data_IF_414742561369
#
_entry.id   IF_414742561369
#
_cell.length_a   1.000
_cell.length_b   1.000
_cell.length_c   1.000
_cell.angle_alpha   90.00
_cell.angle_beta   90.00
_cell.angle_gamma   90.00
#
_symmetry.space_group_name_H-M   'P 1'
#
loop_
_entity.id
_entity.type
_entity.pdbx_description
1 polymer ?
#
# COMPACT_ATOMS: atom_id res chain seq x y z
N UNK A 1 -2.99 20.45 -4.05
CA UNK A 1 -3.34 21.85 -3.33
C UNK A 1 -1.37 21.76 -2.93
N UNK A 2 -0.48 22.03 -3.52
CA UNK A 2 0.87 21.81 -3.31
C UNK A 2 1.63 23.37 -3.82
N UNK A 3 3.08 24.09 -3.42
CA UNK A 3 3.14 25.32 -3.60
C UNK A 3 4.66 24.85 -4.01
N UNK A 4 4.78 24.76 -5.37
CA UNK A 4 5.68 25.06 -6.35
C UNK A 4 6.01 26.11 -6.87
N UNK A 5 7.04 26.78 -6.54
CA UNK A 5 7.33 28.51 -6.80
C UNK A 5 7.51 28.64 -8.10
N UNK A 6 7.01 27.99 -9.57
CA UNK A 6 7.42 28.01 -10.70
C UNK A 6 5.56 28.29 -11.21
N UNK A 7 5.43 29.44 -11.38
CA UNK A 7 3.87 30.07 -11.73
C UNK A 7 2.97 30.09 -11.69
N UNK A 8 1.94 31.10 -10.95
CA UNK A 8 0.55 30.98 -11.05
C UNK A 8 0.15 31.11 -12.77
N UNK A 9 -0.08 30.23 -13.21
CA UNK A 9 -0.86 30.71 -14.41
C UNK A 9 -2.36 29.77 -14.03
N UNK A 10 -3.23 31.05 -14.38
CA UNK A 10 -4.77 31.01 -13.71
C UNK A 10 -5.58 29.88 -14.73
N UNK A 11 -5.06 28.63 -15.37
CA UNK A 11 -6.02 27.96 -15.76
C UNK A 11 -7.39 27.80 -15.43
N UNK A 12 -8.31 27.97 -15.23
CA UNK A 12 -9.69 27.98 -14.66
C UNK A 12 -10.22 27.01 -15.37
N UNK A 13 -9.61 26.65 -16.13
CA UNK A 13 -10.36 24.97 -17.08
C UNK A 13 -9.84 24.11 -16.70
N UNK A 14 -10.47 23.12 -16.32
CA UNK A 14 -10.13 21.60 -15.56
C UNK A 14 -9.55 20.77 -16.57
N UNK A 15 -8.78 19.97 -16.87
CA UNK A 15 -8.34 19.06 -18.08
C UNK A 15 -8.56 18.38 -17.73
N UNK A 16 -9.69 17.78 -19.37
CA UNK A 16 -10.55 16.69 -18.98
C UNK A 16 -9.68 15.53 -20.29
N UNK A 17 -8.58 15.75 -20.95
CA UNK A 17 -8.18 15.00 -21.71
C UNK A 17 -8.15 13.32 -20.80
N UNK A 18 -8.00 12.44 -21.28
CA UNK A 18 -7.45 11.12 -20.91
C UNK A 18 -5.83 11.07 -20.62
N UNK A 19 -5.53 11.05 -19.68
CA UNK A 19 -4.13 10.82 -19.20
C UNK A 19 -3.85 9.64 -18.19
N UNK A 20 -2.88 9.02 -18.94
CA UNK A 20 -1.99 7.78 -18.63
C UNK A 20 -1.23 8.30 -17.39
N UNK A 21 -0.82 8.64 -17.43
CA UNK A 21 0.04 9.03 -16.09
C UNK A 21 -0.38 9.35 -14.76
N UNK A 22 -1.64 9.76 -14.89
CA UNK A 22 -2.71 10.53 -13.48
C UNK A 22 -2.61 8.77 -13.08
N UNK A 23 -3.12 7.58 -13.97
CA UNK A 23 -3.02 6.25 -12.94
C UNK A 23 -1.85 5.78 -13.00
N UNK A 24 -0.75 5.87 -14.09
CA UNK A 24 0.34 5.39 -13.39
C UNK A 24 1.37 6.01 -12.24
N UNK A 25 0.83 7.19 -11.84
CA UNK A 25 1.35 8.15 -10.45
C UNK A 25 0.70 7.45 -9.66
N UNK A 26 -0.09 7.02 -9.48
CA UNK A 26 -1.45 6.45 -8.30
C UNK A 26 -1.19 5.06 -8.23
N UNK A 27 -1.01 4.15 -9.40
CA UNK A 27 -0.12 2.94 -9.31
C UNK A 27 0.97 2.44 -8.55
N UNK A 28 2.10 3.62 -8.87
CA UNK A 28 3.27 3.23 -8.27
C UNK A 28 3.69 4.83 -7.35
N UNK A 29 2.75 4.88 -6.85
CA UNK A 29 2.59 6.04 -5.55
C UNK A 29 3.51 5.54 -4.11
N UNK A 30 3.59 6.06 -3.59
CA UNK A 30 3.44 5.47 -1.88
C UNK A 30 2.47 5.58 -1.64
N UNK A 31 1.53 5.87 -1.73
CA UNK A 31 -0.29 5.48 -1.33
C UNK A 31 -0.49 3.97 -1.79
N UNK A 32 -0.18 3.65 -3.03
CA UNK A 32 -0.90 2.27 -3.37
C UNK A 32 0.15 1.44 -2.44
N UNK A 33 1.64 1.43 -2.64
CA UNK A 33 2.68 1.01 -2.30
C UNK A 33 2.29 0.91 -0.57
N UNK A 34 1.70 2.07 -0.22
CA UNK A 34 1.73 1.69 1.79
C UNK A 34 0.12 0.99 1.82
N UNK A 35 -0.71 0.93 0.32
CA UNK A 35 -1.82 0.57 1.04
C UNK A 35 -2.18 -1.43 0.26
N UNK A 36 -1.27 -1.47 -0.38
CA UNK A 36 -0.59 -3.02 -0.65
C UNK A 36 -0.13 -3.50 0.35
N UNK A 37 0.87 -3.04 1.08
CA UNK A 37 1.60 -3.61 1.93
C UNK A 37 0.87 -4.35 2.81
N UNK A 38 1.33 -5.63 3.50
CA UNK A 38 0.58 -6.36 4.79
C UNK A 38 1.76 -5.96 5.58
N UNK A 39 1.63 -4.82 6.16
CA UNK A 39 2.18 -3.82 7.24
C UNK A 39 2.16 -4.74 8.72
N UNK A 40 2.95 -4.47 9.63
CA UNK A 40 2.58 -4.65 11.26
C UNK A 40 1.63 -4.53 11.64
N UNK A 41 0.86 -5.00 12.05
CA UNK A 41 -0.60 -4.66 12.96
C UNK A 41 -0.91 -4.39 11.98
N UNK A 42 -1.20 -4.18 10.32
CA UNK A 42 -2.20 -4.13 9.64
C UNK A 42 -3.79 -5.24 9.00
N UNK A 43 -4.66 -4.61 8.72
CA UNK A 43 -5.92 -4.98 8.94
C UNK A 43 -5.25 -6.46 7.62
N UNK A 44 -4.66 -5.93 6.37
CA UNK A 44 -4.55 -6.73 5.40
C UNK A 44 -3.23 -7.94 5.89
N UNK A 45 -2.13 -7.95 6.88
CA UNK A 45 -1.43 -8.59 7.42
C UNK A 45 -2.29 -10.16 8.45
N UNK A 46 -3.07 -8.96 8.95
CA UNK A 46 -4.30 -9.97 9.91
C UNK A 46 -5.37 -10.88 8.88
N UNK A 47 -5.70 -10.23 7.71
CA UNK A 47 -6.25 -11.32 6.72
C UNK A 47 -5.38 -12.38 6.18
N UNK A 48 -4.54 -11.93 6.19
CA UNK A 48 -3.34 -13.07 5.45
C UNK A 48 -3.34 -14.51 6.78
N UNK A 49 -3.12 -14.10 8.10
CA UNK A 49 -3.14 -14.62 8.97
C UNK A 49 -4.45 -15.79 9.37
N UNK A 50 -5.21 -15.16 9.23
CA UNK A 50 -6.90 -15.57 10.03
C UNK A 50 -7.16 -16.05 8.80
N UNK A 51 -7.01 -16.07 7.55
CA UNK A 51 -7.62 -16.88 6.30
C UNK A 51 -7.25 -18.49 6.22
N UNK A 52 -7.83 -19.94 6.41
CA UNK A 52 -8.00 -20.96 6.50
C UNK A 52 -7.36 -21.73 4.95
N UNK A 53 -7.75 -20.37 3.85
CA UNK A 53 -7.66 -21.29 2.50
C UNK A 53 -7.32 -19.79 1.82
N UNK A 54 -6.36 -20.35 0.85
CA UNK A 54 -6.12 -19.26 -0.27
C UNK A 54 -7.59 -18.97 -0.75
N UNK A 55 -8.79 -19.25 -1.45
CA UNK A 55 -9.76 -18.95 -1.84
C UNK A 55 -10.74 -18.27 -1.02
N UNK A 56 -10.51 -18.56 0.42
CA UNK A 56 -11.32 -17.41 1.26
C UNK A 56 -10.63 -16.35 1.59
N UNK A 57 -9.09 -16.42 1.59
CA UNK A 57 -8.58 -15.00 1.52
C UNK A 57 -8.95 -14.02 0.47
N UNK A 58 -9.29 -14.67 -0.94
CA UNK A 58 -9.36 -14.12 -2.11
C UNK A 58 -10.71 -13.76 -1.80
N UNK A 59 -11.77 -14.29 -1.63
CA UNK A 59 -13.34 -13.41 -1.12
C UNK A 59 -13.04 -12.87 -0.13
N UNK A 60 -12.22 -12.59 0.68
CA UNK A 60 -11.95 -11.55 1.92
C UNK A 60 -11.49 -10.10 1.14
N UNK A 61 -10.42 -10.38 0.24
CA UNK A 61 -10.07 -9.48 -0.26
C UNK A 61 -10.70 -8.76 -1.61
N UNK A 62 -11.67 -9.50 -2.28
CA UNK A 62 -12.58 -9.06 -2.99
C UNK A 62 -13.87 -7.90 -2.54
N UNK A 63 -14.12 -8.71 -1.52
CA UNK A 63 -15.08 -7.62 -0.45
C UNK A 63 -14.61 -6.83 -0.27
N UNK A 64 -13.58 -6.85 0.22
CA UNK A 64 -12.63 -5.59 0.63
C UNK A 64 -12.85 -4.32 0.25
N UNK A 65 -11.88 -4.49 -0.94
CA UNK A 65 -11.75 -3.98 -2.37
C UNK A 65 -12.54 -3.56 -3.24
N UNK A 66 -13.55 -4.06 -3.79
CA UNK A 66 -14.00 -4.08 -4.99
C UNK A 66 -15.44 -4.47 -4.33
N UNK A 67 -16.32 -4.79 -3.17
CA UNK A 67 -17.43 -4.92 -2.48
C UNK A 67 -18.36 -5.93 -2.82
N UNK A 68 -17.48 -7.03 -3.70
CA UNK A 68 -18.56 -8.38 -4.38
C UNK A 68 -17.49 -9.16 -4.57
N UNK A 69 -18.34 -10.56 -4.17
CA UNK A 69 -17.18 -11.48 -4.74
C UNK A 69 -16.62 -11.83 -6.13
N UNK A 70 -15.68 -12.49 -5.84
CA UNK A 70 -14.47 -12.85 -7.13
C UNK A 70 -15.46 -14.01 -7.72
N UNK A 71 -15.64 -14.10 -9.11
CA UNK A 71 -15.98 -15.13 -9.98
C UNK A 71 -15.03 -15.92 -10.65
N UNK A 72 -15.71 -16.83 -11.21
CA UNK A 72 -15.16 -17.65 -11.27
C UNK A 72 -13.68 -17.90 -12.40
N UNK A 73 -13.32 -17.16 -13.33
CA UNK A 73 -12.32 -16.20 -14.31
C UNK A 73 -11.45 -16.08 -13.11
N UNK A 74 -11.27 -14.79 -12.18
CA UNK A 74 -10.97 -14.00 -11.06
C UNK A 74 -10.13 -15.00 -10.18
N UNK A 75 -11.14 -15.88 -9.96
CA UNK A 75 -10.70 -17.10 -8.85
C UNK A 75 -9.56 -17.78 -9.60
N UNK A 76 -9.84 -18.60 -10.53
CA UNK A 76 -9.21 -19.31 -11.17
C UNK A 76 -7.54 -18.24 -11.81
N UNK A 77 -7.68 -17.11 -12.11
CA UNK A 77 -6.61 -15.91 -11.89
C UNK A 77 -5.49 -16.04 -10.69
N UNK A 78 -6.20 -15.28 -9.59
CA UNK A 78 -5.28 -15.67 -8.58
C UNK A 78 -5.23 -16.44 -7.39
N UNK A 79 -6.16 -17.32 -6.94
CA UNK A 79 -5.97 -18.95 -6.46
C UNK A 79 -4.73 -19.18 -6.85
N UNK A 80 -4.02 -19.56 -7.70
CA UNK A 80 -2.82 -20.80 -7.60
C UNK A 80 -1.89 -19.54 -7.22
N UNK A 81 -1.73 -18.06 -7.34
CA UNK A 81 -0.54 -17.44 -7.05
C UNK A 81 -0.68 -17.14 -5.59
N UNK A 82 -1.63 -17.23 -4.80
CA UNK A 82 -1.87 -17.12 -3.20
C UNK A 82 -1.87 -18.30 -2.89
N UNK A 83 -1.81 -19.58 -3.49
CA UNK A 83 -1.60 -21.28 -2.59
C UNK A 83 -0.58 -21.26 -2.67
N UNK A 84 0.34 -20.92 -3.76
CA UNK A 84 1.87 -21.10 -3.58
C UNK A 84 2.46 -20.59 -2.25
N UNK A 85 3.15 -21.43 -1.47
CA UNK A 85 3.50 -20.85 -0.09
C UNK A 85 2.55 -21.03 0.99
N UNK A 86 0.87 -21.55 0.58
CA UNK A 86 0.00 -20.72 1.46
C UNK A 86 0.45 -21.17 2.75
N UNK A 87 0.54 -22.77 2.94
CA UNK A 87 0.65 -23.46 4.00
C UNK A 87 1.77 -23.22 4.98
N UNK A 88 2.58 -22.66 4.26
CA UNK A 88 4.03 -21.92 4.84
C UNK A 88 3.95 -21.04 4.87
N UNK A 89 3.22 -20.05 5.07
CA UNK A 89 3.22 -18.55 5.02
C UNK A 89 3.80 -18.03 5.81
N UNK A 90 3.49 -18.69 7.33
CA UNK A 90 4.10 -17.94 8.67
C UNK A 90 4.89 -18.62 9.11
N UNK A 91 5.63 -18.01 9.60
CA UNK A 91 7.14 -17.61 10.33
C UNK A 91 6.37 -18.32 11.86
N UNK A 92 7.18 -19.47 12.24
CA UNK A 92 7.04 -20.17 13.73
C UNK A 92 7.65 -18.69 14.81
N UNK A 93 6.55 -18.80 15.98
CA UNK A 93 6.85 -17.81 16.58
C UNK A 93 8.32 -17.59 17.19
N UNK A 94 8.96 -18.44 17.62
CA UNK A 94 10.25 -18.53 17.74
C UNK A 94 10.72 -17.59 16.93
N UNK A 95 10.55 -17.64 15.45
CA UNK A 95 11.37 -16.45 14.65
C UNK A 95 10.79 -15.66 14.35
N UNK A 96 9.81 -14.97 14.51
CA UNK A 96 8.94 -13.77 14.53
C UNK A 96 10.32 -12.37 15.22
N UNK A 97 10.68 -11.95 14.36
CA UNK A 97 11.72 -10.54 15.01
C UNK A 97 10.47 -9.33 14.74
N UNK A 98 10.19 -8.81 15.77
CA UNK A 98 9.81 -7.26 15.69
C UNK A 98 10.17 -6.55 15.27
N UNK A 99 10.06 -5.49 14.20
CA UNK A 99 10.29 -4.43 13.31
C UNK A 99 10.57 -3.14 14.72
N UNK A 100 12.12 -2.94 14.27
CA UNK A 100 12.78 -1.68 15.40
C UNK A 100 11.61 -0.49 15.31
N UNK A 101 11.22 -0.17 16.72
CA UNK A 101 10.42 1.01 16.74
C UNK A 101 11.30 2.14 16.15
N UNK A 102 10.51 2.87 15.81
CA UNK A 102 11.31 3.82 14.86
C UNK A 102 11.13 5.37 15.90
N UNK A 103 12.23 6.33 16.41
CA UNK A 103 12.55 7.25 17.61
C UNK A 103 11.36 8.34 16.71
N UNK A 104 10.50 8.90 17.60
CA UNK A 104 9.48 9.63 17.31
C UNK A 104 10.71 11.24 17.05
N UNK A 105 10.16 11.17 15.96
CA UNK A 105 11.08 12.88 15.24
C UNK A 105 10.51 14.37 15.93
N UNK A 106 11.21 15.23 16.10
CA UNK A 106 10.59 16.69 17.03
C UNK A 106 9.81 16.80 15.83
N UNK A 107 9.08 17.77 15.99
CA UNK A 107 7.87 18.69 15.49
C UNK A 107 8.37 19.96 15.04
N UNK A 108 8.36 20.15 13.79
CA UNK A 108 8.46 20.95 13.15
C UNK A 108 6.97 21.39 12.66
N UNK A 109 7.12 23.23 12.67
CA UNK A 109 5.49 23.89 12.96
C UNK A 109 6.28 25.12 12.40
N UNK A 110 4.91 26.44 11.99
CA UNK A 110 5.22 27.80 11.90
C UNK A 110 6.14 28.00 12.63
N UNK A 111 6.30 28.21 13.97
CA UNK A 111 7.21 28.38 14.75
C UNK A 111 8.32 28.31 14.82
N UNK A 112 8.73 27.06 14.18
CA UNK A 112 9.93 27.08 14.11
C UNK A 112 10.83 26.74 12.61
N UNK A 113 9.57 27.23 11.48
CA UNK A 113 10.38 27.21 10.40
C UNK A 113 11.41 27.82 9.93
N UNK A 114 12.16 28.26 10.12
CA UNK A 114 13.26 29.18 9.86
C UNK A 114 14.28 29.07 10.43
N UNK A 115 14.52 27.65 11.10
CA UNK A 115 15.96 26.82 12.18
C UNK A 115 16.29 25.68 11.12
N UNK A 116 17.36 26.02 10.71
CA UNK A 116 17.98 24.85 9.33
C UNK A 116 17.67 23.62 10.15
N UNK A 117 17.71 22.96 11.40
CA UNK A 117 16.92 21.63 11.96
C UNK A 117 15.53 21.58 11.71
N UNK A 118 14.67 22.22 11.20
CA UNK A 118 13.56 22.19 10.83
C UNK A 118 13.37 21.27 9.68
N UNK A 119 14.14 21.61 8.65
CA UNK A 119 14.34 20.93 7.05
C UNK A 119 14.72 19.73 7.29
N UNK A 120 15.88 19.17 8.35
CA UNK A 120 16.19 18.30 8.55
C UNK A 120 15.08 17.15 8.74
N UNK A 121 14.11 17.67 9.47
CA UNK A 121 13.48 16.79 10.23
C UNK A 121 12.13 16.49 9.30
N UNK A 122 11.95 17.27 8.27
CA UNK A 122 11.43 17.72 7.22
C UNK A 122 11.37 16.42 6.00
N UNK A 123 12.99 16.21 5.68
CA UNK A 123 13.71 15.10 4.98
C UNK A 123 13.49 13.62 5.48
N UNK A 124 13.66 13.88 6.96
CA UNK A 124 13.59 12.74 7.31
C UNK A 124 11.90 12.17 7.35
N UNK A 125 11.33 13.17 8.07
CA UNK A 125 9.90 12.54 7.40
C UNK A 125 9.57 11.69 6.13
N UNK A 126 10.03 12.68 5.16
CA UNK A 126 9.56 11.97 3.72
C UNK A 126 10.41 11.16 3.33
N UNK A 127 11.51 10.82 4.22
CA UNK A 127 12.22 9.26 3.76
C UNK A 127 11.03 8.36 4.61
N UNK A 128 10.76 8.59 5.71
CA UNK A 128 10.43 7.77 6.69
C UNK A 128 8.74 7.49 5.91
N UNK A 129 8.17 7.86 5.07
CA UNK A 129 6.56 8.12 4.40
C UNK A 129 7.33 6.94 3.12
N UNK A 130 8.37 7.31 2.62
CA UNK A 130 8.27 6.84 1.15
C UNK A 130 8.90 4.77 1.51
N UNK A 131 9.64 5.22 2.86
CA UNK A 131 9.90 3.88 2.97
C UNK A 131 8.78 3.15 3.40
N UNK A 132 7.58 3.39 3.66
CA UNK A 132 6.18 3.07 4.07
C UNK A 132 6.34 1.97 6.08
N UNK A 133 5.72 1.95 6.61
CA UNK A 133 5.37 1.20 7.24
C UNK A 133 6.03 -0.39 7.49
N UNK A 134 6.72 -1.14 8.43
CA UNK A 134 7.79 -2.03 8.20
C UNK A 134 6.38 -3.06 7.57
N UNK A 135 6.84 -4.25 7.20
CA UNK A 135 6.30 -5.18 6.78
C UNK A 135 6.10 -6.66 7.79
N UNK A 136 4.80 -6.99 7.90
CA UNK A 136 4.53 -7.85 9.21
C UNK A 136 5.63 -9.19 9.12
N UNK A 137 6.09 -9.28 10.21
CA UNK A 137 7.23 -10.00 10.67
C UNK A 137 6.46 -11.55 10.96
N UNK A 138 5.31 -11.63 11.23
CA UNK A 138 5.06 -13.03 11.11
C UNK A 138 4.67 -13.60 9.53
N UNK A 139 4.88 -12.87 8.49
CA UNK A 139 4.58 -13.12 7.07
C UNK A 139 5.77 -13.82 6.70
N UNK A 140 6.16 -14.76 5.75
CA UNK A 140 7.09 -14.95 5.01
C UNK A 140 7.05 -13.87 3.80
N UNK A 141 8.79 -13.62 3.99
CA UNK A 141 8.55 -12.34 2.84
C UNK A 141 8.29 -12.92 1.10
N UNK A 142 8.42 -14.08 0.98
CA UNK A 142 8.60 -14.75 -0.78
C UNK A 142 7.16 -14.87 -0.54
N UNK A 143 6.10 -15.30 -0.02
CA UNK A 143 4.67 -15.29 0.12
C UNK A 143 3.96 -14.16 0.12
N UNK A 144 4.05 -12.90 1.08
CA UNK A 144 4.22 -11.98 1.63
C UNK A 144 3.99 -11.35 0.18
N UNK A 145 4.67 -11.18 -0.66
CA UNK A 145 5.25 -10.18 -1.70
C UNK A 145 4.37 -10.76 -2.91
N UNK A 146 3.71 -11.68 -2.85
CA UNK A 146 3.41 -12.24 -4.10
C UNK A 146 1.56 -11.80 -3.20
N UNK A 147 1.31 -11.82 -2.12
CA UNK A 147 -0.07 -11.78 -1.90
C UNK A 147 -0.25 -9.76 -2.12
N UNK A 148 0.68 -9.26 -2.01
CA UNK A 148 1.06 -7.67 -1.87
C UNK A 148 0.51 -7.50 -3.67
N UNK A 149 0.99 -8.26 -4.16
CA UNK A 149 0.91 -8.18 -5.71
C UNK A 149 -0.47 -8.38 -6.23
N UNK A 150 -1.21 -9.55 -5.45
CA UNK A 150 -3.13 -9.67 -5.68
C UNK A 150 -3.30 -8.59 -4.96
N UNK A 151 -3.23 -7.98 -3.78
CA UNK A 151 -3.55 -6.90 -3.54
C UNK A 151 -3.92 -5.76 -3.88
N UNK A 152 -2.42 -5.13 -4.94
CA UNK A 152 -1.91 -4.23 -5.75
C UNK A 152 -3.19 -4.42 -7.05
N UNK A 153 -3.34 -5.28 -7.55
CA UNK A 153 -3.65 -6.05 -8.45
C UNK A 153 -4.70 -5.09 -8.32
N UNK A 154 -6.21 -5.50 -7.56
CA UNK A 154 -7.22 -5.20 -7.28
C UNK A 154 -7.11 -3.63 -6.79
N UNK A 155 -6.35 -3.06 -6.16
CA UNK A 155 -6.89 -1.73 -6.16
C UNK A 155 -6.07 -1.00 -7.56
N UNK A 156 -5.55 -1.47 -8.36
CA UNK A 156 -5.49 -0.83 -9.27
C UNK A 156 -6.66 -2.03 -11.08
N UNK A 157 -7.67 -2.60 -10.70
CA UNK A 157 -8.59 -2.97 -11.52
C UNK A 157 -9.23 -1.82 -11.77
N UNK A 158 -9.96 -2.19 -13.26
CA UNK A 158 -10.34 -1.73 -14.30
C UNK A 158 -11.95 -1.00 -13.76
N UNK A 159 -12.69 -1.88 -12.57
CA UNK A 159 -13.44 -1.72 -11.54
C UNK A 159 -13.82 0.04 -11.07
N UNK A 160 -12.46 0.49 -10.81
CA UNK A 160 -11.77 1.60 -9.83
C UNK A 160 -11.73 2.87 -10.88
N UNK A 161 -11.47 2.47 -12.26
CA UNK A 161 -11.03 3.29 -13.49
C UNK A 161 -12.98 4.06 -13.73
N UNK A 162 -12.85 5.48 -13.01
CA UNK A 162 -14.10 5.65 -13.96
C UNK A 162 -13.82 6.57 -15.13
N UNK A 163 -14.34 5.78 -16.18
CA UNK A 163 -14.39 6.53 -17.40
C UNK A 163 -15.75 7.81 -17.61
N UNK A 164 -15.33 8.73 -18.31
CA UNK A 164 -16.52 9.70 -17.99
C UNK A 164 -17.17 9.67 -19.18
#
# INVERSE_FOLDING_TARGET
>A
FGWTGTRQKPIARRETDPNVLQPGILSNGVLSMSLSRASDHSPLAQLAIDATSPEELLDSLFLRFLSRYPDDHQKSAFVPALAYGFEDRLLPADQVKQPAELVPLPVSTWTNHLVPEANEIQVEWQHRIQQGPAPDPRIRAEWREVYEDVVWSLINDLEFVWVP
#
